data_IF_640225370399
#
_entry.id   IF_640225370399
#
_cell.length_a   1.000
_cell.length_b   1.000
_cell.length_c   1.000
_cell.angle_alpha   90.00
_cell.angle_beta   90.00
_cell.angle_gamma   90.00
#
_symmetry.space_group_name_H-M   'P 1'
#
loop_
_entity.id
_entity.type
_entity.pdbx_description
1 polymer ?
#
# COMPACT_ATOMS: atom_id res chain seq x y z
N UNK A 1 -22.02 -8.09 -32.51
CA UNK A 1 -21.50 -6.88 -32.57
C UNK A 1 -20.12 -7.43 -32.38
N UNK A 2 -18.77 -7.03 -32.83
CA UNK A 2 -17.51 -7.07 -33.28
C UNK A 2 -16.78 -5.97 -32.85
N UNK A 3 -16.46 -5.98 -31.72
CA UNK A 3 -15.47 -5.02 -31.14
C UNK A 3 -13.88 -4.40 -31.68
N UNK A 4 -14.02 -3.03 -31.75
CA UNK A 4 -12.62 -2.90 -33.03
C UNK A 4 -11.79 -2.98 -32.15
N UNK A 5 -10.75 -3.29 -33.17
CA UNK A 5 -9.55 -3.15 -32.98
C UNK A 5 -8.47 -1.98 -32.32
N UNK A 6 -7.81 -2.38 -31.24
CA UNK A 6 -6.84 -1.61 -30.52
C UNK A 6 -6.84 -1.61 -29.06
N UNK A 7 -7.88 -1.85 -28.59
CA UNK A 7 -7.98 -1.94 -26.97
C UNK A 7 -7.05 -3.03 -26.00
N UNK A 8 -5.82 -2.70 -25.65
CA UNK A 8 -4.76 -3.61 -25.00
C UNK A 8 -6.01 -4.01 -23.70
N UNK A 9 -6.74 -4.97 -23.85
CA UNK A 9 -6.97 -5.25 -22.70
C UNK A 9 -6.34 -5.49 -21.16
N UNK A 10 -6.45 -4.72 -20.57
CA UNK A 10 -5.71 -4.82 -19.52
C UNK A 10 -5.97 -6.21 -18.15
N UNK A 11 -4.92 -6.16 -17.81
CA UNK A 11 -5.02 -8.05 -17.24
C UNK A 11 -6.27 -8.07 -16.10
N UNK A 12 -6.26 -7.01 -15.90
CA UNK A 12 -7.50 -7.10 -14.61
C UNK A 12 -9.14 -7.41 -15.76
N UNK A 13 -9.14 -6.48 -16.73
CA UNK A 13 -10.34 -7.24 -17.72
C UNK A 13 -10.26 -8.67 -18.24
N UNK A 14 -8.84 -9.08 -18.46
CA UNK A 14 -8.62 -10.51 -18.93
C UNK A 14 -9.21 -11.65 -17.78
N UNK A 15 -8.89 -11.40 -16.44
CA UNK A 15 -8.81 -12.30 -15.48
C UNK A 15 -10.40 -12.35 -14.82
N UNK A 16 -11.15 -10.80 -14.64
CA UNK A 16 -12.17 -10.31 -14.09
C UNK A 16 -11.85 -9.27 -12.92
N UNK A 17 -12.44 -8.63 -12.77
CA UNK A 17 -11.92 -7.75 -11.25
C UNK A 17 -12.66 -8.47 -10.27
N UNK A 18 -12.34 -9.92 -10.03
CA UNK A 18 -12.79 -10.43 -9.27
C UNK A 18 -11.49 -10.34 -7.95
N UNK A 19 -11.55 -9.28 -7.20
CA UNK A 19 -10.59 -9.46 -6.31
C UNK A 19 -10.57 -10.43 -4.80
N UNK A 20 -9.86 -11.74 -5.09
CA UNK A 20 -10.26 -12.35 -4.25
C UNK A 20 -10.85 -12.26 -2.63
N UNK A 21 -11.64 -13.20 -2.45
CA UNK A 21 -11.65 -12.77 -0.80
C UNK A 21 -10.50 -13.16 0.22
N UNK A 22 -9.98 -12.60 0.22
CA UNK A 22 -8.56 -13.41 1.50
C UNK A 22 -8.62 -12.83 2.76
N UNK A 23 -8.68 -13.64 3.84
CA UNK A 23 -8.22 -13.41 5.47
C UNK A 23 -7.92 -11.82 5.03
N UNK A 24 -8.14 -11.46 6.16
CA UNK A 24 -7.68 -9.87 6.89
C UNK A 24 -6.19 -10.08 7.18
N UNK A 25 -4.93 -10.88 6.77
CA UNK A 25 -3.51 -11.18 6.35
C UNK A 25 -3.45 -10.82 5.47
N UNK A 26 -3.87 -10.95 4.26
CA UNK A 26 -3.48 -11.31 2.99
C UNK A 26 -4.20 -9.84 2.33
N UNK A 27 -4.85 -8.83 3.12
CA UNK A 27 -5.62 -7.43 2.32
C UNK A 27 -4.66 -6.22 3.29
N UNK A 28 -2.89 -6.21 3.65
CA UNK A 28 -2.52 -5.65 4.36
C UNK A 28 -2.11 -4.56 3.53
N UNK A 29 -2.21 -4.96 1.95
CA UNK A 29 -1.59 -3.39 1.17
C UNK A 29 -3.48 -2.91 0.54
N UNK A 30 -4.22 -3.41 0.62
CA UNK A 30 -5.56 -2.70 0.86
C UNK A 30 -5.84 -1.79 2.11
N UNK A 31 -5.68 -2.30 3.09
CA UNK A 31 -5.27 -1.83 4.43
C UNK A 31 -4.49 -0.19 4.76
N UNK A 32 -3.32 -0.60 3.75
CA UNK A 32 -2.50 0.33 3.58
C UNK A 32 -2.96 1.66 3.06
N UNK A 33 -3.67 1.18 1.50
CA UNK A 33 -4.13 1.69 0.66
C UNK A 33 -4.90 2.63 1.50
N UNK A 34 -6.21 2.07 2.32
CA UNK A 34 -7.03 2.55 2.85
C UNK A 34 -6.87 3.84 4.08
N UNK A 35 -5.59 3.10 5.14
CA UNK A 35 -5.01 3.99 5.87
C UNK A 35 -4.39 5.06 5.48
N UNK A 36 -3.77 5.75 4.51
CA UNK A 36 -3.01 6.61 4.00
C UNK A 36 -1.98 5.86 3.66
N UNK A 37 -0.49 6.19 2.81
CA UNK A 37 0.73 5.76 2.73
C UNK A 37 1.30 6.16 3.60
N UNK A 38 1.29 7.44 4.20
CA UNK A 38 2.23 7.79 5.31
C UNK A 38 0.90 8.95 6.11
N UNK A 39 1.66 9.45 7.19
CA UNK A 39 0.90 10.43 7.83
C UNK A 39 1.81 12.21 7.07
N UNK A 40 1.12 12.91 7.39
CA UNK A 40 1.17 14.02 7.24
C UNK A 40 2.05 14.84 7.65
N UNK A 41 3.30 15.20 7.80
CA UNK A 41 4.25 16.49 8.90
C UNK A 41 4.21 17.51 8.09
N UNK A 42 5.39 18.33 9.08
CA UNK A 42 5.34 19.57 8.59
C UNK A 42 6.57 20.04 7.50
N UNK A 43 6.88 19.55 7.04
CA UNK A 43 8.02 18.62 6.18
C UNK A 43 8.16 17.95 5.30
N UNK A 44 6.66 17.39 5.06
CA UNK A 44 6.32 16.11 4.07
C UNK A 44 5.62 14.90 4.88
N UNK A 45 5.80 14.17 4.87
CA UNK A 45 5.46 12.33 4.76
C UNK A 45 6.15 11.92 6.27
N UNK A 46 5.60 11.96 6.78
CA UNK A 46 5.78 10.89 8.43
C UNK A 46 5.49 9.75 8.39
N UNK A 47 6.44 8.62 8.77
CA UNK A 47 5.90 7.24 9.36
C UNK A 47 4.62 7.29 10.35
N UNK A 48 4.10 6.18 9.76
CA UNK A 48 2.75 6.13 10.94
C UNK A 48 3.21 5.71 12.28
N UNK A 49 2.53 6.54 13.68
CA UNK A 49 2.60 6.11 14.99
C UNK A 49 1.59 5.49 15.11
N UNK A 50 1.67 4.52 16.19
CA UNK A 50 1.00 3.57 17.20
C UNK A 50 -0.28 3.88 17.22
N UNK A 51 -0.63 5.33 17.57
CA UNK A 51 -1.78 5.77 17.80
C UNK A 51 -2.83 5.89 16.46
N UNK A 52 -1.75 6.42 15.68
CA UNK A 52 -2.86 5.83 14.11
C UNK A 52 -3.24 5.20 13.60
N UNK A 53 -2.35 4.18 13.59
CA UNK A 53 -2.78 2.62 13.47
C UNK A 53 -4.09 1.71 14.51
N UNK A 54 -4.14 2.52 15.78
CA UNK A 54 -4.90 2.11 16.93
C UNK A 54 -6.44 2.69 16.70
N UNK A 55 -5.59 3.94 16.23
CA UNK A 55 -7.13 4.78 15.74
C UNK A 55 -7.85 4.53 14.23
N UNK A 56 -7.35 4.04 13.47
CA UNK A 56 -7.89 3.32 12.25
C UNK A 56 -8.63 2.01 12.70
N UNK A 57 -7.95 0.92 12.82
CA UNK A 57 -8.26 -0.15 13.51
C UNK A 57 -9.98 0.00 14.21
N UNK A 58 -9.63 0.81 14.56
CA UNK A 58 -11.08 1.34 15.66
C UNK A 58 -12.05 1.33 15.12
N UNK A 59 -11.71 2.52 13.99
CA UNK A 59 -12.84 3.46 13.21
C UNK A 59 -12.77 2.38 12.02
N UNK A 60 -12.15 1.47 11.64
CA UNK A 60 -12.70 1.11 10.32
C UNK A 60 -13.47 -0.49 10.77
N UNK A 61 -13.52 -0.67 12.10
CA UNK A 61 -14.05 -1.91 12.19
C UNK A 61 -12.32 -3.07 12.36
N UNK A 62 -11.57 -2.89 11.63
CA UNK A 62 -10.27 -3.79 11.38
C UNK A 62 -9.79 -4.52 12.24
N UNK A 63 -9.45 -5.31 12.20
CA UNK A 63 -9.09 -6.39 13.53
C UNK A 63 -7.35 -6.76 12.57
N UNK A 64 -6.65 -5.92 13.59
CA UNK A 64 -5.54 -5.93 13.19
C UNK A 64 -4.27 -7.32 14.17
N UNK A 65 -4.08 -8.15 13.98
CA UNK A 65 -2.69 -8.76 14.53
C UNK A 65 -1.32 -7.83 15.24
N UNK A 66 -0.98 -8.05 15.81
CA UNK A 66 0.44 -7.23 16.15
C UNK A 66 1.44 -6.87 14.94
N UNK A 67 1.46 -8.18 14.34
CA UNK A 67 2.56 -8.77 13.45
C UNK A 67 2.02 -7.50 12.10
N UNK A 68 0.43 -7.37 11.48
CA UNK A 68 -0.07 -6.71 10.50
C UNK A 68 0.44 -4.77 11.07
N UNK A 69 0.12 -4.94 12.25
CA UNK A 69 0.58 -3.46 12.83
C UNK A 69 1.78 -3.19 12.53
N UNK A 70 2.49 -4.00 13.19
CA UNK A 70 4.47 -3.99 13.01
C UNK A 70 4.50 -3.51 11.12
N UNK A 71 3.90 -4.57 10.07
CA UNK A 71 4.43 -4.37 8.87
C UNK A 71 3.72 -3.04 7.97
N UNK A 72 2.25 -2.42 8.77
CA UNK A 72 1.72 -1.31 7.98
C UNK A 72 2.72 -0.26 8.98
N UNK A 73 3.08 -0.07 9.74
CA UNK A 73 4.30 1.06 10.05
C UNK A 73 5.09 0.57 9.38
N UNK A 74 6.21 -0.40 9.08
CA UNK A 74 7.25 -0.61 8.08
C UNK A 74 6.81 -0.32 7.02
N UNK A 75 5.73 -0.43 6.06
CA UNK A 75 5.81 -0.04 4.90
C UNK A 75 6.19 1.66 5.10
N UNK A 76 5.07 2.07 5.81
CA UNK A 76 5.31 3.44 5.99
C UNK A 76 6.61 4.33 6.08
N UNK A 77 7.24 3.94 7.12
CA UNK A 77 8.61 3.90 7.23
C UNK A 77 9.54 4.22 5.35
N UNK A 78 9.16 2.90 4.77
CA UNK A 78 10.09 2.83 3.26
C UNK A 78 9.35 3.56 2.64
N UNK A 79 7.92 4.02 2.56
CA UNK A 79 7.24 4.57 1.97
C UNK A 79 8.46 6.35 2.41
N UNK A 80 8.14 6.68 3.58
CA UNK A 80 8.72 7.45 3.77
C UNK A 80 10.05 8.10 2.88
N UNK A 81 10.84 7.01 3.71
CA UNK A 81 12.43 6.92 3.04
C UNK A 81 12.54 7.12 1.04
N UNK A 82 11.77 6.13 0.71
CA UNK A 82 12.17 6.60 -1.08
C UNK A 82 11.06 8.05 -1.47
N UNK A 83 10.43 8.51 -0.97
CA UNK A 83 9.65 9.72 -1.28
C UNK A 83 10.95 10.79 -0.71
N UNK A 84 11.32 10.64 0.26
CA UNK A 84 12.59 11.59 0.75
C UNK A 84 13.92 11.52 -0.07
N UNK A 85 13.88 10.31 -0.92
CA UNK A 85 15.39 10.04 -1.98
C UNK A 85 15.37 11.47 -3.15
N UNK A 86 16.15 12.01 -3.15
CA UNK A 86 16.63 12.61 -4.47
C UNK A 86 17.33 11.94 -5.04
N UNK A 87 17.92 11.05 -5.01
CA UNK A 87 19.26 10.84 -6.01
C UNK A 87 18.53 10.54 -7.06
N UNK A 88 19.41 11.38 -8.18
CA UNK A 88 18.94 10.63 -9.27
C UNK A 88 19.76 9.50 -10.50
N UNK A 89 20.27 9.10 -9.55
CA UNK A 89 21.20 7.32 -9.90
C UNK A 89 19.81 6.17 -9.46
N UNK A 90 18.59 6.52 -8.50
CA UNK A 90 18.39 5.71 -7.58
C UNK A 90 17.76 4.50 -8.31
N UNK A 91 17.87 3.46 -7.76
CA UNK A 91 17.27 2.31 -8.41
C UNK A 91 16.10 1.84 -8.16
N UNK A 92 14.97 1.66 -8.20
CA UNK A 92 13.65 1.11 -7.91
C UNK A 92 14.02 0.19 -7.22
N UNK A 93 13.07 0.18 -5.64
CA UNK A 93 13.36 -0.82 -4.61
C UNK A 93 13.14 -2.22 -5.40
N UNK A 94 12.21 -2.60 -6.02
CA UNK A 94 12.20 -4.00 -6.80
C UNK A 94 13.73 -4.16 -7.27
N UNK A 95 14.60 -3.39 -8.35
CA UNK A 95 15.05 -3.82 -9.22
C UNK A 95 17.13 -3.74 -8.09
N UNK A 96 16.70 -3.37 -6.74
CA UNK A 96 17.82 -3.60 -5.80
C UNK A 96 18.09 -5.26 -5.68
N UNK A 97 19.30 -5.95 -5.98
CA UNK A 97 19.66 -7.13 -5.42
C UNK A 97 19.77 -7.66 -4.00
N UNK A 98 19.04 -8.19 -3.89
CA UNK A 98 19.21 -8.90 -2.17
C UNK A 98 21.03 -8.90 -1.65
#
# INVERSE_FOLDING_TARGET
MAKPDGQEETRAQMHGEQIPDLPPTERLADIWLQLGRAGDGLSGAVPFTWAEIAAFARMSGTDLHPAEASCLVEMSRQFCIEVADRNPLRMAPMERKA
#
